data_IF_787992697910
#
_entry.id   IF_787992697910
#
_cell.length_a   1.000
_cell.length_b   1.000
_cell.length_c   1.000
_cell.angle_alpha   90.00
_cell.angle_beta   90.00
_cell.angle_gamma   90.00
#
_symmetry.space_group_name_H-M   'P 1'
#
loop_
_entity.id
_entity.type
_entity.pdbx_description
1 polymer ?
#
# COMPACT_ATOMS: atom_id res chain seq x y z
N UNK A 1 -16.34 8.09 2.25
CA UNK A 1 -16.58 6.02 2.36
C UNK A 1 -15.49 5.45 3.59
N UNK A 2 -15.99 4.79 4.19
CA UNK A 2 -14.71 4.24 4.94
C UNK A 2 -14.37 2.87 4.46
N UNK A 3 -13.81 2.18 3.87
CA UNK A 3 -13.27 0.90 3.15
C UNK A 3 -12.63 0.23 4.27
N UNK A 4 -13.70 -0.42 5.16
CA UNK A 4 -13.13 -1.60 6.31
C UNK A 4 -13.36 -2.57 5.58
N UNK A 5 -12.30 -4.10 6.21
CA UNK A 5 -12.29 -5.30 5.37
C UNK A 5 -13.79 -5.58 5.64
N UNK A 6 -14.71 -5.20 6.89
CA UNK A 6 -16.38 -5.78 7.10
C UNK A 6 -16.96 -5.55 5.71
N UNK A 7 -16.95 -4.21 5.13
CA UNK A 7 -18.31 -3.80 4.34
C UNK A 7 -17.74 -3.90 2.73
N UNK A 8 -16.00 -3.75 2.52
CA UNK A 8 -15.51 -4.20 1.42
C UNK A 8 -15.37 -5.51 0.80
N UNK A 9 -15.35 -6.57 2.03
CA UNK A 9 -15.40 -7.94 1.51
C UNK A 9 -16.89 -8.62 1.19
N UNK A 10 -18.12 -8.08 1.18
CA UNK A 10 -19.44 -7.91 1.05
C UNK A 10 -19.28 -8.00 -0.43
N UNK A 11 -18.36 -7.04 -0.92
CA UNK A 11 -18.67 -6.52 -2.46
C UNK A 11 -16.89 -7.25 -3.34
N UNK A 12 -17.13 -8.52 -3.21
CA UNK A 12 -16.47 -8.96 -4.41
C UNK A 12 -15.27 -8.81 -5.06
N UNK A 13 -16.25 -8.51 -6.60
CA UNK A 13 -15.78 -7.94 -7.76
C UNK A 13 -15.08 -6.29 -7.21
N UNK A 14 -15.75 -5.23 -6.22
CA UNK A 14 -14.83 -3.97 -5.70
C UNK A 14 -13.46 -4.95 -5.09
N UNK A 15 -13.27 -5.76 -3.92
CA UNK A 15 -12.46 -5.86 -3.48
C UNK A 15 -11.21 -6.92 -4.23
N UNK A 16 -11.69 -7.26 -5.22
CA UNK A 16 -10.58 -7.88 -6.04
C UNK A 16 -10.03 -6.73 -6.84
N UNK A 17 -10.88 -5.71 -7.45
CA UNK A 17 -10.28 -4.84 -8.22
C UNK A 17 -9.28 -4.33 -7.36
N UNK A 18 -9.83 -3.75 -6.20
CA UNK A 18 -8.41 -2.58 -5.38
C UNK A 18 -7.89 -3.67 -4.71
N UNK A 19 -8.09 -4.71 -4.01
CA UNK A 19 -6.80 -5.28 -3.70
C UNK A 19 -5.91 -5.95 -4.63
N UNK A 20 -5.93 -6.16 -5.59
CA UNK A 20 -5.51 -7.56 -6.62
C UNK A 20 -5.71 -8.88 -6.23
N UNK A 21 -6.42 -9.35 -5.14
CA UNK A 21 -6.48 -10.82 -4.47
C UNK A 21 -8.21 -10.91 -4.11
N UNK A 22 -8.27 -12.02 -3.95
CA UNK A 22 -9.66 -12.81 -3.43
C UNK A 22 -9.60 -12.69 -2.04
N UNK A 23 -11.01 -12.67 -1.28
CA UNK A 23 -10.70 -12.41 0.13
C UNK A 23 -10.33 -13.18 0.83
N UNK A 24 -10.47 -14.83 0.29
CA UNK A 24 -9.57 -16.15 0.96
C UNK A 24 -8.09 -15.72 0.66
N UNK A 25 -7.27 -15.19 -0.52
CA UNK A 25 -6.13 -14.77 -0.57
C UNK A 25 -5.66 -14.00 0.54
N UNK A 26 -6.43 -13.10 0.53
CA UNK A 26 -6.47 -11.93 1.72
C UNK A 26 -6.37 -11.85 3.15
N UNK A 27 -7.31 -13.01 3.38
CA UNK A 27 -7.23 -13.98 4.65
C UNK A 27 -6.38 -14.64 4.94
N UNK A 28 -5.62 -15.53 4.17
CA UNK A 28 -4.17 -15.94 4.23
C UNK A 28 -3.10 -15.01 3.96
N UNK A 29 -3.24 -14.20 3.29
CA UNK A 29 -1.71 -13.26 3.70
C UNK A 29 -1.94 -12.47 5.18
N UNK A 30 -3.24 -12.32 5.71
CA UNK A 30 -3.45 -11.79 7.13
C UNK A 30 -2.73 -12.44 7.86
N UNK A 31 -3.29 -13.66 8.18
CA UNK A 31 -3.17 -15.02 8.98
C UNK A 31 -1.36 -15.53 8.98
N UNK A 32 -0.75 -15.50 7.72
CA UNK A 32 0.77 -15.44 7.27
C UNK A 32 1.55 -14.34 7.98
N UNK A 33 0.73 -12.96 7.90
CA UNK A 33 1.47 -11.71 8.23
C UNK A 33 1.59 -11.59 9.70
N UNK A 34 0.46 -11.98 10.43
CA UNK A 34 0.34 -12.21 12.18
C UNK A 34 1.37 -12.31 13.03
N UNK A 35 2.37 -13.71 12.69
CA UNK A 35 3.44 -13.87 13.13
C UNK A 35 4.18 -12.70 13.11
N UNK A 36 4.73 -12.55 12.26
CA UNK A 36 5.78 -11.37 12.00
C UNK A 36 5.20 -10.08 12.40
N UNK A 37 3.96 -9.40 12.61
CA UNK A 37 3.47 -8.24 12.55
C UNK A 37 3.92 -8.17 14.49
N UNK A 38 3.59 -9.69 15.19
CA UNK A 38 3.44 -9.26 16.23
C UNK A 38 5.11 -9.37 16.86
N UNK A 39 5.88 -10.37 16.49
CA UNK A 39 7.22 -10.05 16.47
C UNK A 39 7.88 -8.87 16.49
N UNK A 40 7.25 -8.39 15.17
CA UNK A 40 7.69 -6.45 15.11
C UNK A 40 7.21 -5.41 15.93
N UNK A 41 6.13 -5.80 16.52
CA UNK A 41 5.59 -4.79 17.77
C UNK A 41 5.97 -4.97 18.79
N UNK A 42 6.18 -6.50 19.26
CA UNK A 42 6.67 -6.66 20.54
C UNK A 42 8.67 -5.84 20.56
N UNK A 43 9.24 -5.92 19.73
CA UNK A 43 10.60 -5.34 19.12
C UNK A 43 10.32 -3.85 19.72
N UNK A 44 9.42 -3.24 18.81
CA UNK A 44 9.11 -1.63 19.20
C UNK A 44 8.65 -1.16 20.39
N UNK A 45 7.81 -1.99 21.48
CA UNK A 45 7.53 -1.73 22.79
C UNK A 45 8.37 -2.04 23.42
N UNK A 46 9.73 -2.74 23.25
CA UNK A 46 10.55 -2.99 24.36
C UNK A 46 11.60 -2.38 23.89
N UNK A 47 11.87 -1.03 22.72
CA UNK A 47 12.83 -0.63 22.45
C UNK A 47 13.69 0.89 23.74
N UNK A 48 15.19 0.34 24.10
CA UNK A 48 15.41 1.31 24.59
C UNK A 48 15.04 2.71 24.32
N UNK A 49 14.84 3.51 25.37
CA UNK A 49 14.37 5.05 25.18
C UNK A 49 13.15 5.48 24.96
N UNK A 50 12.34 4.15 25.30
CA UNK A 50 10.84 4.97 25.27
C UNK A 50 10.19 5.55 26.28
N UNK A 51 9.53 6.51 26.30
CA UNK A 51 9.32 7.58 27.01
C UNK A 51 7.43 6.87 27.55
N UNK A 52 7.28 6.17 26.91
CA UNK A 52 5.77 6.16 27.10
C UNK A 52 5.15 4.68 27.49
N UNK A 53 4.33 4.21 28.58
CA UNK A 53 4.49 3.07 29.19
C UNK A 53 3.48 2.00 28.31
N UNK A 54 3.72 1.01 27.93
CA UNK A 54 3.18 -0.02 27.20
C UNK A 54 1.34 0.14 27.28
N UNK A 55 0.84 0.62 26.05
CA UNK A 55 -0.34 1.18 25.56
C UNK A 55 -1.10 3.13 25.78
N UNK A 56 0.41 3.42 26.25
CA UNK A 56 0.17 5.31 26.36
C UNK A 56 0.20 5.36 25.03
N UNK A 57 -0.01 4.84 23.73
CA UNK A 57 -0.07 6.21 22.59
C UNK A 57 -1.84 5.80 22.45
N UNK A 58 -2.18 6.59 21.15
CA UNK A 58 -3.65 6.75 20.50
C UNK A 58 -3.98 5.41 20.57
N UNK A 59 -5.01 4.91 20.70
CA UNK A 59 -5.41 3.48 20.08
C UNK A 59 -5.29 3.37 18.28
N UNK A 60 -5.32 2.45 17.46
CA UNK A 60 -5.13 2.52 16.15
C UNK A 60 -6.51 2.95 15.48
N UNK A 61 -6.41 4.04 14.74
CA UNK A 61 -8.07 4.59 14.33
C UNK A 61 -8.17 3.42 13.32
N UNK A 62 -7.69 2.32 12.80
CA UNK A 62 -7.66 1.08 11.89
C UNK A 62 -7.16 0.23 12.71
N UNK A 63 -7.68 -1.37 12.79
CA UNK A 63 -7.41 -2.77 12.96
C UNK A 63 -6.12 -2.98 12.48
N UNK A 64 -5.30 -3.71 12.80
CA UNK A 64 -3.93 -4.49 11.99
C UNK A 64 -4.99 -4.79 10.61
N UNK A 65 -5.69 -5.30 10.36
CA UNK A 65 -6.33 -6.03 9.18
C UNK A 65 -6.71 -5.11 8.56
N UNK A 66 -7.67 -4.06 8.70
CA UNK A 66 -7.58 -2.91 7.85
C UNK A 66 -6.22 -2.08 7.68
N UNK A 67 -5.19 -2.23 8.58
CA UNK A 67 -3.90 -1.34 8.28
C UNK A 67 -3.36 -2.31 7.04
N UNK A 68 -3.37 -3.61 6.99
CA UNK A 68 -2.65 -4.85 5.95
C UNK A 68 -3.76 -4.22 4.88
N UNK A 69 -5.41 -4.01 4.48
CA UNK A 69 -6.06 -3.82 3.81
C UNK A 69 -5.50 -2.28 3.03
N UNK A 70 -5.60 -1.53 3.89
CA UNK A 70 -5.03 -0.01 3.30
C UNK A 70 -3.71 -0.17 2.55
N UNK A 71 -2.61 -0.84 3.09
CA UNK A 71 -1.23 -0.99 2.32
C UNK A 71 -1.31 -1.91 1.31
N UNK A 72 -2.11 -2.47 1.15
CA UNK A 72 -2.49 -3.71 -0.03
C UNK A 72 -3.22 -2.42 -1.12
N UNK A 73 -4.33 -1.92 -0.87
CA UNK A 73 -4.71 -0.61 -2.13
C UNK A 73 -3.56 -0.06 -2.54
N UNK A 74 -2.70 0.36 -1.48
CA UNK A 74 -1.44 1.04 -1.81
C UNK A 74 -0.64 0.49 -3.08
N UNK A 75 -0.28 -0.49 -2.47
CA UNK A 75 0.67 -1.19 -3.38
C UNK A 75 0.42 -1.59 -4.76
N UNK A 76 -1.39 -2.07 -4.84
CA UNK A 76 -2.13 -2.09 -6.23
C UNK A 76 -2.29 -0.61 -6.45
N UNK A 77 -3.34 -0.29 -6.48
CA UNK A 77 -3.41 1.58 -7.07
C UNK A 77 -2.15 2.74 -6.68
N UNK A 78 -1.82 2.73 -5.99
CA UNK A 78 -0.60 3.62 -6.07
C UNK A 78 -1.29 5.09 -5.46
N UNK A 79 -2.33 5.21 -4.88
CA UNK A 79 -3.10 6.45 -5.04
C UNK A 79 -2.09 7.50 -3.66
N UNK A 80 -2.68 8.72 -3.66
CA UNK A 80 -2.27 9.61 -3.00
C UNK A 80 -2.33 9.46 -1.43
N UNK A 81 -1.72 9.75 -0.31
CA UNK A 81 -1.70 9.57 1.20
C UNK A 81 -2.93 10.38 1.30
N UNK A 82 -3.63 11.40 0.85
CA UNK A 82 -4.98 12.34 1.14
C UNK A 82 -6.08 11.58 0.89
N UNK A 83 -5.95 10.94 -0.72
CA UNK A 83 -6.90 9.83 -1.41
C UNK A 83 -7.07 8.40 -0.37
N UNK A 84 -6.07 7.96 -0.32
CA UNK A 84 -5.97 6.86 1.03
C UNK A 84 -6.70 7.30 2.12
N UNK A 85 -6.31 8.52 2.91
CA UNK A 85 -7.09 8.70 4.35
C UNK A 85 -8.36 8.70 4.04
N UNK A 86 -9.27 9.61 2.85
CA UNK A 86 -10.15 9.37 2.80
C UNK A 86 -11.16 8.44 2.57
N UNK A 87 -10.57 7.70 2.01
CA UNK A 87 -10.69 5.87 1.79
C UNK A 87 -11.08 5.50 2.74
N UNK A 88 -9.77 5.60 3.76
CA UNK A 88 -10.03 4.30 4.89
C UNK A 88 -10.77 5.42 5.96
N UNK A 89 -11.28 6.65 6.01
CA UNK A 89 -11.68 7.80 7.08
C UNK A 89 -10.36 8.01 8.33
N UNK A 90 -9.18 8.07 7.59
CA UNK A 90 -8.50 8.05 8.30
C UNK A 90 -7.33 9.67 8.22
N UNK A 91 -6.66 10.54 8.78
CA UNK A 91 -5.82 11.47 8.53
C UNK A 91 -4.57 10.94 7.32
N UNK A 92 -4.45 11.74 5.94
CA UNK A 92 -3.30 11.40 5.39
C UNK A 92 -1.60 10.82 6.05
N UNK A 93 -1.41 11.41 7.16
CA UNK A 93 -0.06 11.24 8.08
C UNK A 93 -0.52 9.87 8.57
N UNK A 94 -2.21 9.45 9.30
CA UNK A 94 -2.15 8.37 9.56
C UNK A 94 -1.96 7.33 8.47
N UNK A 95 -2.57 7.20 7.39
CA UNK A 95 -2.31 6.38 6.39
C UNK A 95 -0.70 6.43 6.37
N UNK A 96 -0.30 7.44 6.03
CA UNK A 96 1.39 7.34 5.38
C UNK A 96 1.88 5.96 6.32
N UNK A 97 1.95 6.33 8.19
CA UNK A 97 2.44 5.88 9.26
C UNK A 97 1.68 4.68 9.08
N UNK A 98 0.72 3.69 8.93
CA UNK A 98 0.71 2.53 7.97
C UNK A 98 1.08 1.93 7.55
N UNK A 99 1.43 2.45 6.38
CA UNK A 99 2.26 2.31 5.13
C UNK A 99 3.55 1.94 5.45
N UNK A 100 4.26 2.77 6.20
CA UNK A 100 5.22 2.92 6.60
C UNK A 100 5.76 1.44 7.93
N UNK A 101 4.69 1.26 8.68
CA UNK A 101 4.85 -0.07 9.53
C UNK A 101 4.96 -1.29 8.69
N UNK A 102 3.44 -1.17 7.81
CA UNK A 102 3.15 -2.51 7.24
C UNK A 102 4.01 -3.00 6.68
N UNK A 103 4.58 -2.33 5.20
CA UNK A 103 4.70 -2.76 3.74
C UNK A 103 6.35 -3.39 3.77
N UNK A 104 7.32 -2.81 5.40
CA UNK A 104 8.14 -3.45 5.07
C UNK A 104 8.31 -5.17 5.98
N UNK A 105 7.14 -4.94 6.78
CA UNK A 105 7.15 -6.55 7.08
C UNK A 105 6.48 -7.45 5.92
N UNK A 106 5.21 -6.77 4.76
CA UNK A 106 5.22 -7.61 3.71
C UNK A 106 6.00 -8.11 2.66
N UNK A 107 7.14 -6.79 2.72
CA UNK A 107 8.22 -7.12 1.87
C UNK A 107 9.30 -8.14 2.53
N UNK A 108 9.43 -8.09 3.76
CA UNK A 108 10.38 -9.11 4.09
C UNK A 108 10.10 -10.46 3.89
N UNK A 109 8.42 -10.27 4.04
CA UNK A 109 7.53 -11.87 3.80
C UNK A 109 7.21 -12.59 2.77
N UNK A 110 7.88 -11.70 1.50
CA UNK A 110 8.28 -11.97 0.06
C UNK A 110 6.50 -11.59 -0.08
N UNK A 111 5.32 -11.31 0.17
CA UNK A 111 4.26 -10.83 -0.02
C UNK A 111 4.06 -9.69 -0.62
N UNK A 112 4.69 -9.00 -0.96
CA UNK A 112 4.18 -7.61 -1.88
C UNK A 112 3.64 -7.58 -3.23
N UNK A 113 3.83 -8.70 -3.43
CA UNK A 113 3.36 -8.95 -5.24
C UNK A 113 2.52 -8.47 -5.63
N UNK A 114 1.69 -7.74 -4.80
CA UNK A 114 0.23 -7.02 -5.83
C UNK A 114 1.14 -5.89 -6.11
N UNK A 115 2.06 -5.43 -5.92
CA UNK A 115 2.87 -4.18 -6.55
C UNK A 115 2.23 -4.42 -7.93
N UNK A 116 2.05 -3.20 -8.68
CA UNK A 116 2.22 -2.77 -10.12
C UNK A 116 3.45 -3.31 -10.55
N UNK A 117 3.77 -4.00 -11.54
CA UNK A 117 5.53 -4.39 -11.96
C UNK A 117 6.21 -3.18 -12.21
N UNK A 118 6.99 -2.30 -10.68
CA UNK A 118 7.80 -1.37 -11.92
C UNK A 118 8.66 -1.89 -12.87
N UNK A 119 8.81 -1.32 -14.08
CA UNK A 119 10.03 -1.64 -15.17
C UNK A 119 11.14 -1.87 -14.47
N UNK A 120 11.62 -1.46 -13.44
CA UNK A 120 12.95 -1.26 -12.43
C UNK A 120 14.13 -0.66 -13.44
N UNK A 121 14.91 0.19 -12.60
CA UNK A 121 15.66 0.90 -13.18
C UNK A 121 16.27 0.91 -13.85
N UNK A 122 17.18 -0.67 -14.25
CA UNK A 122 17.76 -1.17 -15.61
C UNK A 122 16.86 -1.37 -16.27
N UNK A 123 15.68 -1.09 -16.18
CA UNK A 123 14.79 -1.18 -17.53
C UNK A 123 13.60 0.22 -17.66
N UNK A 124 13.89 0.95 -17.03
CA UNK A 124 13.67 2.48 -17.79
C UNK A 124 14.90 2.62 -18.71
N UNK A 125 13.81 2.68 -20.39
CA UNK A 125 15.07 3.29 -21.05
C UNK A 125 14.85 4.74 -20.57
N UNK A 126 15.89 5.85 -21.47
CA UNK A 126 15.89 6.84 -21.43
C UNK A 126 14.97 7.39 -22.20
N UNK A 127 14.63 8.57 -22.33
CA UNK A 127 13.61 9.40 -22.96
C UNK A 127 13.85 8.99 -24.14
N UNK A 128 15.05 9.57 -24.65
CA UNK A 128 15.68 9.72 -25.34
C UNK A 128 15.90 8.65 -26.53
N UNK A 129 16.02 6.86 -26.09
CA UNK A 129 16.00 6.09 -26.45
C UNK A 129 14.58 5.40 -26.73
N UNK A 130 13.68 5.75 -26.12
CA UNK A 130 12.53 5.39 -26.39
C UNK A 130 11.94 6.26 -27.66
N UNK A 131 12.51 7.10 -27.41
CA UNK A 131 11.94 8.08 -29.16
C UNK A 131 12.58 7.92 -30.49
N UNK A 132 14.09 7.28 -29.97
CA UNK A 132 14.84 6.75 -31.12
C UNK A 132 14.24 5.78 -31.73
N UNK A 133 13.60 4.57 -30.47
CA UNK A 133 13.16 3.51 -31.16
C UNK A 133 11.60 3.59 -31.59
N UNK A 134 11.16 4.27 -31.15
CA UNK A 134 9.57 4.29 -31.65
C UNK A 134 9.43 5.72 -31.94
N UNK A 135 9.83 6.71 -32.79
CA UNK A 135 9.48 7.54 -32.90
C UNK A 135 8.06 8.20 -33.04
N UNK A 136 7.19 7.59 -33.27
CA UNK A 136 5.61 7.71 -32.95
C UNK A 136 5.23 7.93 -31.85
N UNK A 137 5.61 7.52 -30.55
CA UNK A 137 6.16 8.00 -29.39
C UNK A 137 6.10 9.35 -28.89
N UNK A 138 6.99 10.48 -29.87
CA UNK A 138 6.96 12.00 -30.34
C UNK A 138 5.47 12.23 -30.23
N UNK A 139 4.81 11.50 -31.01
CA UNK A 139 3.45 12.36 -31.59
C UNK A 139 2.34 12.04 -30.03
N UNK A 140 2.62 10.89 -29.67
CA UNK A 140 1.73 11.18 -28.25
C UNK A 140 2.02 11.71 -27.34
N UNK A 141 3.65 12.19 -27.08
CA UNK A 141 3.84 12.98 -26.36
C UNK A 141 3.36 14.09 -26.27
N UNK A 142 3.74 14.51 -27.48
CA UNK A 142 3.44 16.34 -28.22
C UNK A 142 1.63 16.00 -28.30
N UNK A 143 0.76 15.42 -28.69
CA UNK A 143 -0.73 15.38 -28.11
C UNK A 143 -1.29 15.43 -27.02
N UNK A 144 -0.54 15.20 -25.90
CA UNK A 144 -0.50 15.25 -24.73
C UNK A 144 -0.03 15.95 -23.75
N UNK A 145 0.86 17.15 -24.74
CA UNK A 145 2.07 18.21 -24.15
C UNK A 145 1.43 19.60 -24.23
N UNK A 146 1.05 20.09 -23.38
CA UNK A 146 0.26 21.61 -22.50
C UNK A 146 -0.86 22.29 -23.39
N UNK A 147 -1.83 22.31 -22.56
CA UNK A 147 -2.51 23.78 -22.66
C UNK A 147 -1.71 24.62 -21.92
N UNK A 148 -1.27 25.55 -22.43
CA UNK A 148 -0.81 26.89 -22.35
C UNK A 148 -0.55 27.06 -20.92
#
# INVERSE_FOLDING_TARGET
>A
MVLRYHDLSQNRCLFQALTGLVITEFDELVKTFWPCYTAAEKKRLNRPHRQRAVGGGPDFELDVRDQILLTVVWLRQYPTLETLGGLFGVSDTTAGRYIRRILPLLETAGRDTMRRPDPGRKRRRHLSDLLQETPELALIIDAFGKPA
#
